data_IF_508608989711
#
_entry.id   IF_508608989711
#
_cell.length_a   1.000
_cell.length_b   1.000
_cell.length_c   1.000
_cell.angle_alpha   90.00
_cell.angle_beta   90.00
_cell.angle_gamma   90.00
#
_symmetry.space_group_name_H-M   'P 1'
#
loop_
_entity.id
_entity.type
_entity.pdbx_description
1 polymer ?
#
# COMPACT_ATOMS: atom_id res chain seq x y z
N UNK A 1 -55.29 6.44 -46.09
CA UNK A 1 -56.25 5.96 -44.72
C UNK A 1 -55.37 4.95 -43.97
N UNK A 2 -55.62 4.55 -42.92
CA UNK A 2 -55.09 5.41 -41.48
C UNK A 2 -53.73 4.54 -40.63
N UNK A 3 -53.15 5.32 -40.55
CA UNK A 3 -52.80 5.84 -38.99
C UNK A 3 -53.26 5.40 -37.70
N UNK A 4 -51.76 5.10 -37.19
CA UNK A 4 -51.99 4.71 -35.76
C UNK A 4 -50.64 5.24 -35.22
N UNK A 5 -50.51 6.14 -34.42
CA UNK A 5 -49.71 6.78 -33.28
C UNK A 5 -49.38 6.32 -31.83
N UNK A 6 -47.92 6.08 -31.58
CA UNK A 6 -48.22 5.64 -30.23
C UNK A 6 -47.51 6.06 -29.29
N UNK A 7 -47.77 7.43 -28.74
CA UNK A 7 -46.91 8.36 -27.67
C UNK A 7 -47.10 7.72 -26.73
N UNK A 8 -45.48 7.58 -25.94
CA UNK A 8 -45.38 7.57 -24.92
C UNK A 8 -45.06 8.31 -23.78
N UNK A 9 -45.23 9.42 -23.26
CA UNK A 9 -45.28 10.09 -22.13
C UNK A 9 -45.94 9.49 -20.71
N UNK A 10 -45.38 9.42 -20.14
CA UNK A 10 -45.61 9.84 -18.50
C UNK A 10 -44.00 10.15 -17.91
N UNK A 11 -43.51 11.57 -16.91
CA UNK A 11 -43.72 12.35 -16.19
C UNK A 11 -44.10 11.92 -14.98
N UNK A 12 -43.25 11.44 -13.89
CA UNK A 12 -43.97 11.70 -12.70
C UNK A 12 -42.94 11.41 -11.30
N UNK A 13 -42.93 12.18 -10.26
CA UNK A 13 -41.91 13.36 -9.97
C UNK A 13 -41.08 13.26 -8.49
N UNK A 14 -40.57 14.22 -9.05
CA UNK A 14 -39.76 14.10 -7.59
C UNK A 14 -40.47 14.72 -6.45
N UNK A 15 -40.29 13.85 -5.45
CA UNK A 15 -40.67 13.76 -4.34
C UNK A 15 -40.50 15.58 -3.54
N UNK A 16 -41.66 15.94 -2.80
CA UNK A 16 -41.67 17.25 -2.16
C UNK A 16 -40.61 17.44 -0.63
N UNK A 17 -39.92 18.63 -0.98
CA UNK A 17 -39.19 19.25 0.53
C UNK A 17 -40.25 20.07 1.11
N UNK A 18 -41.40 19.52 1.82
CA UNK A 18 -41.55 20.89 2.72
C UNK A 18 -41.52 20.75 4.12
N UNK A 19 -40.66 21.80 4.77
CA UNK A 19 -40.83 22.37 6.28
C UNK A 19 -39.97 23.41 6.01
N UNK A 20 -40.37 24.52 5.74
CA UNK A 20 -40.12 25.99 6.19
C UNK A 20 -41.27 26.85 7.40
N UNK A 21 -40.75 26.66 8.25
CA UNK A 21 -40.98 27.35 9.95
C UNK A 21 -40.19 28.36 10.04
N UNK A 22 -39.94 29.40 9.49
CA UNK A 22 -39.91 30.52 10.25
C UNK A 22 -40.26 31.66 10.77
N UNK A 23 -40.61 31.22 12.25
CA UNK A 23 -41.44 32.58 12.77
C UNK A 23 -39.94 33.48 13.32
N UNK A 24 -39.95 34.64 13.33
CA UNK A 24 -39.30 35.80 13.79
C UNK A 24 -40.13 35.79 15.73
N UNK A 25 -39.46 36.96 15.76
CA UNK A 25 -38.06 37.13 16.03
C UNK A 25 -37.61 37.54 17.71
N UNK A 26 -36.49 38.20 17.93
CA UNK A 26 -35.76 39.37 18.60
C UNK A 26 -35.34 37.99 20.48
N UNK A 27 -34.01 37.66 20.59
CA UNK A 27 -33.59 38.21 21.86
C UNK A 27 -31.83 38.12 21.61
N UNK A 28 -31.26 39.36 21.44
CA UNK A 28 -29.98 39.74 21.85
C UNK A 28 -29.68 39.60 23.13
N UNK A 29 -29.70 38.30 23.88
CA UNK A 29 -28.74 37.81 24.64
C UNK A 29 -26.88 38.25 24.84
N UNK A 30 -26.22 38.80 25.15
CA UNK A 30 -25.06 38.48 25.01
C UNK A 30 -24.65 37.91 26.23
N UNK A 31 -23.52 37.20 25.58
CA UNK A 31 -22.72 36.50 26.46
C UNK A 31 -23.39 34.96 28.16
N UNK A 32 -21.93 34.31 27.99
CA UNK A 32 -20.82 34.04 27.62
C UNK A 32 -20.52 33.18 26.67
N UNK A 33 -19.03 32.84 26.17
CA UNK A 33 -18.58 32.19 25.35
C UNK A 33 -18.12 30.80 26.35
N UNK A 34 -18.79 30.00 27.28
CA UNK A 34 -18.00 28.96 28.03
C UNK A 34 -17.14 28.47 26.86
N UNK A 35 -15.87 27.55 27.65
CA UNK A 35 -14.96 27.13 26.78
C UNK A 35 -14.66 26.35 25.40
N UNK A 36 -15.03 26.99 24.10
CA UNK A 36 -15.14 25.43 23.43
C UNK A 36 -13.48 25.64 23.00
N UNK A 37 -12.69 25.98 23.27
CA UNK A 37 -11.17 26.13 23.26
C UNK A 37 -10.56 25.25 24.28
N UNK A 38 -11.36 24.43 24.96
CA UNK A 38 -10.25 23.17 26.27
C UNK A 38 -10.37 21.82 25.27
N UNK A 39 -11.22 21.84 24.15
CA UNK A 39 -11.14 20.61 23.48
C UNK A 39 -9.61 20.69 22.85
N UNK A 40 -8.24 20.56 23.70
CA UNK A 40 -6.99 20.86 23.70
C UNK A 40 -6.34 20.14 22.89
N UNK A 41 -6.01 20.61 21.31
CA UNK A 41 -5.49 20.13 20.10
C UNK A 41 -4.25 19.10 21.09
N UNK A 42 -4.95 17.82 21.26
CA UNK A 42 -4.02 16.63 21.59
C UNK A 42 -2.52 16.68 20.38
N UNK A 43 -1.67 17.18 20.99
CA UNK A 43 -0.67 17.03 20.43
C UNK A 43 -0.88 15.78 19.33
N UNK A 44 -0.48 15.48 18.18
CA UNK A 44 -0.44 14.12 17.80
C UNK A 44 1.07 13.81 18.03
N UNK A 45 0.90 12.58 18.86
CA UNK A 45 2.17 12.11 19.62
C UNK A 45 2.99 11.13 18.58
N UNK A 46 3.74 10.82 17.90
CA UNK A 46 4.47 9.73 17.39
C UNK A 46 4.15 8.22 18.08
N UNK A 47 4.07 7.50 17.68
CA UNK A 47 4.44 6.04 18.44
C UNK A 47 5.99 6.06 18.46
N UNK A 48 6.07 5.90 20.16
CA UNK A 48 7.18 5.46 20.40
C UNK A 48 7.90 4.04 19.95
N UNK A 49 8.60 3.44 18.73
CA UNK A 49 8.44 2.58 17.74
C UNK A 49 10.14 1.97 18.44
N UNK A 50 9.97 1.08 19.01
CA UNK A 50 11.92 0.61 19.76
C UNK A 50 11.86 -0.77 18.60
N UNK A 51 13.50 -0.34 17.91
CA UNK A 51 14.16 -1.19 17.25
C UNK A 51 14.10 -2.67 18.96
N UNK A 52 12.82 -3.89 18.71
CA UNK A 52 13.31 -4.78 19.27
C UNK A 52 13.82 -5.75 18.92
N UNK A 53 14.54 -6.97 19.72
CA UNK A 53 15.37 -8.59 19.61
C UNK A 53 14.02 -8.79 18.86
N UNK A 54 13.05 -9.46 19.28
CA UNK A 54 12.00 -9.86 18.60
C UNK A 54 11.55 -9.39 17.43
N UNK A 55 11.44 -8.10 17.24
CA UNK A 55 11.11 -7.28 16.06
C UNK A 55 11.97 -7.60 15.17
N UNK A 56 13.61 -7.37 15.23
CA UNK A 56 14.37 -7.70 14.29
C UNK A 56 14.85 -9.52 13.78
N UNK A 57 14.35 -10.15 14.79
CA UNK A 57 14.27 -11.74 14.43
C UNK A 57 12.77 -11.89 13.21
N UNK A 58 12.16 -11.39 13.83
CA UNK A 58 10.86 -11.64 12.84
C UNK A 58 10.99 -10.94 11.15
N UNK A 59 11.82 -9.91 10.87
CA UNK A 59 12.16 -9.19 9.68
C UNK A 59 13.34 -10.51 8.88
N UNK A 60 13.38 -11.40 9.71
CA UNK A 60 14.43 -12.59 8.63
C UNK A 60 13.35 -13.35 8.53
N UNK A 61 12.54 -13.73 8.78
CA UNK A 61 11.73 -14.10 8.24
C UNK A 61 11.47 -14.05 6.67
N UNK A 62 11.51 -14.84 5.58
CA UNK A 62 11.36 -14.44 4.22
C UNK A 62 9.66 -15.14 3.76
N UNK A 63 9.75 -14.24 2.71
CA UNK A 63 8.33 -14.14 1.66
C UNK A 63 8.21 -15.60 1.06
N UNK A 64 8.25 -16.93 0.22
CA UNK A 64 8.32 -17.77 -0.18
C UNK A 64 7.65 -17.55 -1.35
N UNK A 65 8.69 -17.67 -2.44
CA UNK A 65 8.15 -17.19 -4.14
C UNK A 65 8.52 -18.32 -4.97
N UNK A 66 7.74 -18.14 -5.91
CA UNK A 66 7.96 -19.15 -7.14
C UNK A 66 8.64 -18.30 -8.69
N UNK A 67 9.37 -18.39 -8.74
CA UNK A 67 10.66 -17.80 -10.01
C UNK A 67 10.64 -18.76 -10.98
N UNK A 68 9.49 -17.78 -12.22
CA UNK A 68 9.47 -18.74 -13.67
C UNK A 68 10.63 -18.31 -14.90
N UNK A 69 11.27 -18.57 -15.12
CA UNK A 69 12.44 -18.63 -16.48
C UNK A 69 11.94 -19.01 -17.29
N UNK A 70 12.79 -18.72 -18.41
CA UNK A 70 12.18 -19.69 -19.89
C UNK A 70 12.73 -21.13 -19.39
N UNK A 71 11.47 -21.66 -19.48
CA UNK A 71 11.53 -23.24 -19.69
C UNK A 71 11.39 -24.05 -18.21
N UNK A 72 11.45 -23.39 -17.28
CA UNK A 72 11.71 -24.06 -15.88
C UNK A 72 10.95 -22.96 -14.79
N UNK A 73 10.57 -23.24 -13.52
CA UNK A 73 9.76 -22.86 -12.38
C UNK A 73 10.71 -23.40 -11.10
N UNK A 74 11.14 -22.41 -10.35
CA UNK A 74 11.90 -23.00 -9.40
C UNK A 74 11.40 -22.44 -7.92
N UNK A 75 11.48 -22.68 -6.91
CA UNK A 75 10.75 -22.27 -5.52
C UNK A 75 11.94 -21.55 -5.08
N UNK A 76 11.70 -20.18 -4.34
CA UNK A 76 12.28 -19.30 -3.81
C UNK A 76 12.34 -18.88 -2.01
N UNK A 77 12.90 -18.25 -1.95
CA UNK A 77 12.42 -17.29 -0.58
C UNK A 77 13.15 -15.78 -1.03
N UNK A 78 12.34 -14.95 -0.61
CA UNK A 78 12.90 -13.42 -0.66
C UNK A 78 12.87 -12.50 1.05
N UNK A 79 13.59 -11.74 0.98
CA UNK A 79 13.83 -10.98 2.42
C UNK A 79 13.41 -9.67 1.80
N UNK A 80 12.69 -9.00 2.56
CA UNK A 80 12.14 -7.54 2.00
C UNK A 80 12.51 -6.47 3.22
N UNK A 81 13.55 -5.59 2.81
CA UNK A 81 14.09 -4.13 3.87
C UNK A 81 13.57 -3.46 3.03
N UNK A 82 13.04 -2.42 3.91
CA UNK A 82 12.59 -1.27 3.84
C UNK A 82 13.66 0.01 4.48
N UNK A 83 14.52 0.25 4.04
CA UNK A 83 15.44 1.25 4.64
C UNK A 83 14.82 2.95 4.92
N UNK A 84 14.18 3.10 3.95
CA UNK A 84 13.00 4.71 3.74
C UNK A 84 11.73 4.66 3.01
N UNK A 85 11.21 5.66 4.10
CA UNK A 85 9.41 5.13 4.08
C UNK A 85 9.33 6.77 3.65
N UNK A 86 8.71 7.54 2.47
CA UNK A 86 7.92 8.53 2.63
C UNK A 86 6.12 8.37 2.61
N UNK A 87 5.27 8.78 4.09
CA UNK A 87 4.07 8.45 3.31
C UNK A 87 3.76 10.19 3.64
N UNK A 88 2.49 9.85 2.48
CA UNK A 88 2.04 10.94 1.91
C UNK A 88 0.44 10.84 2.48
N UNK A 89 0.11 9.88 3.26
CA UNK A 89 -1.33 9.65 3.77
C UNK A 89 -1.62 10.04 5.51
N UNK A 90 -0.56 10.18 5.74
CA UNK A 90 -0.66 10.46 7.21
C UNK A 90 -1.10 12.25 7.40
N UNK A 91 -1.74 12.18 8.81
CA UNK A 91 -1.69 13.77 9.41
C UNK A 91 -0.09 14.64 8.94
N UNK A 92 -0.51 15.48 8.55
CA UNK A 92 0.08 17.09 7.94
C UNK A 92 1.44 17.21 9.36
N UNK A 93 0.41 17.16 10.67
CA UNK A 93 1.54 17.17 11.77
C UNK A 93 2.41 16.34 12.25
N UNK A 94 2.41 15.06 11.72
CA UNK A 94 3.45 14.12 11.60
C UNK A 94 4.48 14.15 10.97
N UNK A 95 5.86 14.29 10.66
CA UNK A 95 6.73 13.36 10.06
C UNK A 95 6.30 12.51 9.29
N UNK A 96 6.61 12.85 7.44
CA UNK A 96 6.51 12.05 6.48
C UNK A 96 7.51 11.22 5.83
N UNK A 97 8.72 11.13 6.73
CA UNK A 97 9.92 10.62 6.53
C UNK A 97 9.82 9.02 7.52
N UNK A 98 9.82 8.06 7.68
CA UNK A 98 9.84 6.71 8.11
C UNK A 98 11.37 5.81 7.79
N UNK A 99 12.19 5.44 8.76
CA UNK A 99 13.31 4.55 8.37
C UNK A 99 13.24 3.53 9.38
N UNK A 100 13.45 2.51 8.40
CA UNK A 100 13.35 0.86 8.72
C UNK A 100 12.36 0.45 9.62
N UNK A 101 11.84 0.89 10.51
CA UNK A 101 10.59 0.52 11.26
C UNK A 101 9.34 1.20 10.90
N UNK A 102 8.39 1.11 10.24
CA UNK A 102 7.07 1.71 10.19
C UNK A 102 6.16 0.69 10.41
N UNK A 103 4.63 1.84 10.89
CA UNK A 103 3.61 1.97 10.97
C UNK A 103 2.92 0.89 9.69
N UNK A 104 2.22 0.03 10.44
CA UNK A 104 1.26 -0.69 8.85
C UNK A 104 0.39 0.60 8.42
N UNK A 105 -0.23 0.96 9.50
CA UNK A 105 -1.05 2.10 8.33
C UNK A 105 -0.84 3.25 8.02
N UNK A 106 0.77 3.58 7.99
CA UNK A 106 1.35 4.97 7.16
C UNK A 106 1.67 4.45 6.44
N UNK A 107 2.33 2.91 6.47
CA UNK A 107 2.65 2.34 4.86
C UNK A 107 1.43 2.50 3.80
N UNK A 108 0.39 1.97 4.26
CA UNK A 108 -0.82 1.48 3.25
C UNK A 108 -1.67 2.71 3.13
N UNK A 109 -2.03 3.58 3.95
CA UNK A 109 -2.89 4.96 3.97
C UNK A 109 -2.11 5.77 2.86
N UNK A 110 -0.88 5.01 1.82
CA UNK A 110 -0.03 6.28 0.76
C UNK A 110 1.27 6.18 1.22
N UNK A 111 2.12 5.74 0.40
CA UNK A 111 3.30 5.75 0.65
C UNK A 111 4.38 5.11 -0.11
N UNK A 112 5.78 6.03 -0.53
CA UNK A 112 6.36 5.41 -1.76
C UNK A 112 7.67 4.94 -0.34
N UNK A 113 8.31 4.18 -0.70
CA UNK A 113 8.93 3.08 -0.20
C UNK A 113 10.71 2.83 -1.14
N UNK A 114 11.74 3.34 -0.31
CA UNK A 114 12.88 2.44 -1.13
C UNK A 114 12.72 1.23 -0.44
N UNK A 115 13.44 0.12 -1.53
CA UNK A 115 13.42 -1.52 -0.52
C UNK A 115 14.87 -2.14 -1.26
N UNK A 116 15.06 -2.98 -0.52
CA UNK A 116 16.22 -3.74 -1.18
C UNK A 116 15.74 -5.38 -0.33
N UNK A 117 15.72 -6.54 -1.13
CA UNK A 117 15.18 -7.70 -1.73
C UNK A 117 16.21 -8.80 -2.24
N UNK A 118 16.96 -9.16 -0.87
CA UNK A 118 17.60 -10.54 -1.29
C UNK A 118 16.98 -11.68 -1.50
N UNK A 119 17.19 -12.61 -2.77
CA UNK A 119 16.23 -13.61 -3.24
C UNK A 119 16.98 -14.85 -2.93
N UNK A 120 16.93 -16.05 -3.11
CA UNK A 120 17.34 -17.01 -2.74
C UNK A 120 16.44 -18.06 -3.63
N UNK A 121 16.97 -18.96 -4.74
CA UNK A 121 16.47 -19.29 -5.69
C UNK A 121 17.28 -21.10 -5.40
N UNK A 122 15.87 -21.87 -5.26
CA UNK A 122 16.38 -23.50 -4.91
C UNK A 122 16.75 -23.59 -6.37
N UNK A 123 17.72 -24.01 -7.40
CA UNK A 123 18.45 -24.20 -8.18
C UNK A 123 19.86 -25.34 -8.36
N UNK A 124 19.55 -26.22 -9.22
CA UNK A 124 20.86 -26.71 -9.29
C UNK A 124 21.94 -25.56 -9.97
N UNK A 125 23.29 -25.53 -9.84
CA UNK A 125 24.48 -24.68 -9.75
C UNK A 125 25.28 -24.36 -8.36
N UNK A 126 26.22 -23.54 -8.41
CA UNK A 126 27.19 -23.35 -7.59
C UNK A 126 26.42 -22.18 -6.15
N UNK A 127 26.66 -22.09 -5.20
CA UNK A 127 25.80 -21.39 -4.41
C UNK A 127 26.00 -19.64 -4.30
N UNK A 128 26.73 -19.50 -4.67
CA UNK A 128 26.83 -17.93 -5.18
C UNK A 128 25.77 -17.47 -6.26
N UNK A 129 25.54 -18.31 -7.25
CA UNK A 129 24.50 -18.13 -8.62
C UNK A 129 23.24 -18.11 -8.07
N UNK A 130 22.90 -18.67 -6.81
CA UNK A 130 21.49 -19.44 -6.29
C UNK A 130 20.61 -17.83 -5.97
N UNK A 131 22.01 -16.83 -5.38
CA UNK A 131 21.22 -15.33 -4.78
C UNK A 131 21.15 -14.51 -5.67
N UNK A 132 20.09 -13.83 -5.71
CA UNK A 132 19.84 -12.56 -6.44
C UNK A 132 19.13 -11.59 -5.72
N UNK A 133 19.83 -10.31 -6.11
CA UNK A 133 19.82 -8.90 -4.95
C UNK A 133 19.08 -7.76 -5.84
N UNK A 134 17.63 -7.60 -5.18
CA UNK A 134 16.74 -6.57 -6.12
C UNK A 134 16.62 -4.85 -5.05
N UNK A 135 17.06 -3.98 -5.53
CA UNK A 135 16.25 -2.96 -5.31
C UNK A 135 15.89 -1.56 -6.01
N UNK A 136 14.92 -1.32 -5.36
CA UNK A 136 14.00 -0.48 -5.40
C UNK A 136 13.05 0.76 -5.55
N UNK A 137 12.42 1.04 -5.86
CA UNK A 137 11.22 1.97 -5.32
C UNK A 137 9.88 1.20 -5.56
N UNK A 138 8.99 1.41 -4.51
CA UNK A 138 7.51 1.01 -4.39
C UNK A 138 6.64 2.18 -4.18
N UNK A 139 5.71 2.13 -4.70
CA UNK A 139 4.30 3.11 -4.57
C UNK A 139 3.53 2.41 -3.57
N UNK A 140 2.58 2.64 -2.36
CA UNK A 140 1.79 2.00 -1.93
C UNK A 140 0.31 2.82 -2.50
N UNK A 141 -1.04 2.32 -2.53
CA UNK A 141 -1.99 3.16 -2.83
C UNK A 141 -3.40 2.33 -2.08
N UNK A 142 -3.68 2.94 -1.20
CA UNK A 142 -4.97 2.46 -0.29
C UNK A 142 -6.33 2.46 -1.45
N UNK A 143 -6.53 1.30 -1.33
CA UNK A 143 -7.57 0.76 -2.02
C UNK A 143 -8.81 0.68 -1.07
N UNK A 144 -9.48 0.25 0.30
CA UNK A 144 -10.41 -0.15 0.99
C UNK A 144 -10.06 0.44 2.67
N UNK A 145 -10.63 1.63 3.11
CA UNK A 145 -10.55 1.51 4.79
C UNK A 145 -9.39 2.52 4.75
N UNK A 146 -8.72 2.97 3.71
CA UNK A 146 -7.33 3.98 3.83
C UNK A 146 -5.95 2.54 3.89
N UNK A 147 -6.85 1.57 3.23
CA UNK A 147 -5.51 0.73 3.08
C UNK A 147 -5.06 -0.29 3.90
N UNK A 148 -5.69 -0.63 5.16
CA UNK A 148 -6.37 -1.78 6.17
C UNK A 148 -6.44 -2.80 5.95
N UNK A 149 -8.06 -2.71 5.34
CA UNK A 149 -7.88 -3.83 4.37
C UNK A 149 -7.49 -4.38 2.77
N UNK A 150 -7.36 -3.22 2.75
CA UNK A 150 -7.25 -4.04 0.67
C UNK A 150 -5.91 -2.46 0.47
N UNK A 151 -4.77 -2.79 0.08
CA UNK A 151 -3.11 -1.64 -0.61
C UNK A 151 -3.38 -2.81 -1.82
N UNK A 152 -3.36 -1.98 -2.55
CA UNK A 152 -2.10 -2.39 -4.50
C UNK A 152 -0.48 -1.47 -3.89
N UNK A 153 0.40 -2.28 -4.14
CA UNK A 153 1.76 -1.51 -4.74
C UNK A 153 2.03 -1.84 -6.38
N UNK A 154 2.98 -0.50 -6.62
CA UNK A 154 3.62 -0.40 -8.06
C UNK A 154 4.76 -0.03 -7.98
N UNK A 155 5.89 -0.95 -8.25
CA UNK A 155 7.07 -0.99 -7.86
C UNK A 155 8.32 -0.48 -9.11
N UNK A 156 9.26 -0.15 -9.24
CA UNK A 156 10.22 -0.28 -10.04
C UNK A 156 11.42 -0.55 -9.84
N UNK A 157 12.05 -1.82 -10.16
CA UNK A 157 13.60 -1.87 -9.60
C UNK A 157 14.70 -2.50 -10.36
N UNK A 158 15.83 -2.48 -9.81
CA UNK A 158 17.37 -2.84 -10.38
C UNK A 158 17.07 -4.23 -10.02
N UNK A 159 17.42 -5.41 -10.64
CA UNK A 159 18.54 -6.60 -10.50
C UNK A 159 19.30 -7.41 -10.76
N UNK A 160 19.66 -7.78 -9.84
CA UNK A 160 21.87 -8.33 -9.90
C UNK A 160 21.24 -9.38 -9.85
N UNK A 161 22.31 -10.41 -11.03
CA UNK A 161 21.87 -11.91 -10.92
C UNK A 161 22.54 -12.40 -11.72
N UNK A 162 23.38 -13.07 -11.60
CA UNK A 162 24.75 -13.61 -12.68
C UNK A 162 25.70 -12.96 -12.85
N UNK A 163 26.14 -11.90 -12.28
CA UNK A 163 26.78 -10.82 -12.82
C UNK A 163 26.00 -10.07 -13.92
N UNK A 164 24.95 -9.76 -14.05
CA UNK A 164 24.37 -8.98 -14.76
C UNK A 164 23.27 -7.99 -14.44
N UNK A 165 22.96 -6.88 -14.80
CA UNK A 165 22.31 -5.92 -13.86
C UNK A 165 20.85 -5.51 -14.85
N UNK A 166 19.62 -6.06 -14.65
CA UNK A 166 18.42 -5.57 -15.21
C UNK A 166 17.41 -4.85 -14.75
N UNK A 167 16.08 -4.84 -15.33
CA UNK A 167 15.29 -3.67 -14.97
C UNK A 167 14.07 -4.34 -14.70
N UNK A 168 13.42 -4.38 -13.19
CA UNK A 168 12.52 -5.36 -12.96
C UNK A 168 10.78 -4.07 -12.55
N UNK A 169 9.40 -4.80 -13.02
CA UNK A 169 8.30 -3.82 -12.71
C UNK A 169 7.96 -4.92 -11.64
N UNK A 170 7.25 -4.84 -10.61
CA UNK A 170 6.64 -4.91 -10.05
C UNK A 170 5.18 -4.46 -9.45
N UNK A 171 3.89 -5.64 -9.27
CA UNK A 171 2.72 -4.85 -8.94
C UNK A 171 2.47 -6.10 -7.85
N UNK A 172 1.59 -5.47 -6.60
CA UNK A 172 1.40 -6.31 -5.69
C UNK A 172 -0.30 -6.03 -5.17
N UNK A 173 -0.55 -6.94 -4.44
CA UNK A 173 -1.87 -6.34 -3.27
C UNK A 173 -2.22 -7.38 -1.97
N UNK A 174 -2.03 -6.72 -1.02
CA UNK A 174 -1.71 -6.43 0.24
C UNK A 174 -3.09 -6.55 0.76
N UNK A 175 -3.01 -7.11 2.10
CA UNK A 175 -4.48 -7.41 2.96
C UNK A 175 -3.88 -7.51 4.55
N UNK A 176 -5.18 -7.29 5.46
CA UNK A 176 -4.65 -7.56 7.08
C UNK A 176 -3.46 -6.26 7.41
N UNK A 177 -3.57 -5.34 7.08
CA UNK A 177 -2.82 -4.01 7.19
C UNK A 177 -1.28 -4.27 6.56
N UNK A 178 -1.43 -5.26 5.42
CA UNK A 178 -0.53 -5.34 5.08
C UNK A 178 0.49 -5.89 4.91
N UNK A 179 0.10 -7.37 6.09
CA UNK A 179 0.74 -8.19 6.66
C UNK A 179 1.28 -9.48 5.81
N UNK A 180 -0.38 -9.45 4.98
CA UNK A 180 -0.03 -10.72 4.04
C UNK A 180 0.06 -9.69 2.27
N UNK A 181 0.16 -10.59 1.50
CA UNK A 181 0.44 -10.04 0.48
C UNK A 181 0.42 -10.69 -0.86
N UNK A 182 -0.04 -10.82 -2.00
CA UNK A 182 0.70 -11.37 -3.68
C UNK A 182 1.20 -10.12 -4.55
N UNK A 183 2.41 -10.75 -4.79
CA UNK A 183 3.02 -9.82 -5.55
C UNK A 183 3.30 -10.27 -7.09
N UNK A 184 3.51 -9.47 -7.97
CA UNK A 184 4.22 -10.58 -9.29
C UNK A 184 5.32 -9.30 -9.74
N UNK A 185 6.28 -9.71 -9.83
CA UNK A 185 7.41 -9.35 -10.75
C UNK A 185 8.05 -9.83 -11.90
N UNK A 186 8.15 -9.10 -12.88
CA UNK A 186 8.43 -8.92 -14.47
C UNK A 186 9.14 -8.11 -14.78
N UNK A 187 10.79 -9.13 -14.88
CA UNK A 187 11.86 -9.22 -15.10
C UNK A 187 12.33 -9.06 -16.83
N UNK A 188 12.05 -7.88 -17.63
CA UNK A 188 11.73 -8.45 -19.41
C UNK A 188 13.38 -8.13 -20.13
N UNK A 189 14.33 -8.14 -19.24
CA UNK A 189 15.81 -7.77 -19.55
C UNK A 189 16.25 -8.74 -20.25
N UNK A 190 16.43 -9.46 -21.65
CA UNK A 190 16.53 -10.67 -22.15
C UNK A 190 17.30 -11.44 -21.86
N UNK A 191 18.59 -11.04 -21.32
CA UNK A 191 19.65 -11.97 -20.15
C UNK A 191 18.82 -13.05 -18.89
N UNK A 192 18.08 -12.08 -18.08
CA UNK A 192 17.40 -12.09 -16.66
C UNK A 192 16.07 -12.37 -17.12
N UNK A 193 15.80 -12.58 -18.16
CA UNK A 193 13.95 -13.02 -18.19
C UNK A 193 13.27 -13.88 -17.53
N UNK A 194 12.37 -13.22 -16.18
CA UNK A 194 11.70 -14.06 -15.28
C UNK A 194 10.50 -13.47 -14.80
N UNK A 195 9.47 -14.03 -14.19
CA UNK A 195 8.14 -13.69 -13.78
C UNK A 195 8.76 -14.28 -12.44
N UNK A 196 8.45 -13.63 -11.54
CA UNK A 196 8.50 -14.38 -9.94
C UNK A 196 7.14 -13.88 -9.21
N UNK A 197 6.46 -14.38 -8.86
CA UNK A 197 5.47 -14.66 -8.04
C UNK A 197 5.42 -14.78 -6.68
N UNK A 198 5.62 -13.99 -5.48
CA UNK A 198 5.59 -13.78 -3.87
C UNK A 198 4.20 -13.78 -3.37
N UNK A 199 4.54 -14.60 -2.33
CA UNK A 199 3.38 -14.74 -1.05
C UNK A 199 4.33 -13.74 -0.20
N UNK A 200 3.91 -12.72 -0.09
CA UNK A 200 4.70 -11.76 0.72
C UNK A 200 4.09 -11.42 2.17
N UNK A 201 4.90 -11.90 3.01
CA UNK A 201 4.54 -12.57 4.42
C UNK A 201 5.72 -11.14 5.34
N UNK A 202 4.77 -10.31 6.14
CA UNK A 202 5.19 -8.62 6.69
C UNK A 202 4.52 -8.68 7.93
N UNK A 203 5.33 -8.94 8.86
CA UNK A 203 5.42 -8.63 10.38
C UNK A 203 6.05 -7.01 10.97
N UNK A 204 5.16 -6.69 11.42
CA UNK A 204 5.08 -5.31 12.15
C UNK A 204 5.48 -4.87 13.09
#
# INVERSE_FOLDING_TARGET
>A
MPRARRSARRRAPALAACAALLGGPLAAGAAPEGPREAAAAAAATEPGIRLTVPWLLVQLVPSPELWIGPGEAHFGVRWQVTPLLYSFGMNRKLSPWRAFVVEPLTRHAGSLELFGAPEYIARPGAFGERWIFRGGVRAYFPLLHRGDYLSCSLGGSAIYARERLGASYEAGVYTLFGALGAQVTTTPTAALRSTTITLSIRYF
#
